data_IF_285708744673
#
_entry.id   IF_285708744673
#
_cell.length_a   1.000
_cell.length_b   1.000
_cell.length_c   1.000
_cell.angle_alpha   90.00
_cell.angle_beta   90.00
_cell.angle_gamma   90.00
#
_symmetry.space_group_name_H-M   'P 1'
#
loop_
_entity.id
_entity.type
_entity.pdbx_description
1 polymer ?
#
# COMPACT_ATOMS: atom_id res chain seq x y z
N UNK A 1 21.69 -32.51 13.67
CA UNK A 1 21.50 -31.46 15.05
C UNK A 1 20.59 -30.67 14.84
N UNK A 2 19.31 -30.71 14.54
CA UNK A 2 17.96 -29.70 14.75
C UNK A 2 17.67 -29.53 15.91
N UNK A 3 18.56 -27.69 15.34
CA UNK A 3 17.91 -26.50 16.06
C UNK A 3 17.23 -25.80 15.44
N UNK A 4 15.72 -26.57 15.35
CA UNK A 4 14.69 -25.98 15.46
C UNK A 4 14.21 -24.98 16.28
N UNK A 5 14.86 -23.87 16.65
CA UNK A 5 14.58 -22.83 17.72
C UNK A 5 13.38 -22.50 17.89
N UNK A 6 12.11 -23.31 18.49
CA UNK A 6 10.96 -22.21 18.45
C UNK A 6 11.12 -20.92 18.65
N UNK A 7 10.93 -19.73 17.44
CA UNK A 7 10.38 -18.16 17.83
C UNK A 7 9.26 -18.34 18.30
N UNK A 8 9.53 -17.66 19.57
CA UNK A 8 8.83 -17.01 20.20
C UNK A 8 8.56 -15.77 19.50
N UNK A 9 7.11 -15.69 18.59
CA UNK A 9 6.91 -14.56 17.66
C UNK A 9 5.69 -14.13 18.90
N UNK A 10 5.06 -12.82 19.20
CA UNK A 10 4.12 -12.38 19.64
C UNK A 10 3.38 -12.86 19.38
N UNK A 11 2.21 -13.11 20.09
CA UNK A 11 0.60 -13.03 19.97
C UNK A 11 0.10 -12.45 18.58
N UNK A 12 0.60 -11.12 18.64
CA UNK A 12 -0.09 -9.68 17.71
C UNK A 12 1.19 -9.90 16.17
N UNK A 13 2.43 -10.30 16.34
CA UNK A 13 2.98 -10.76 15.67
C UNK A 13 2.55 -12.15 14.55
N UNK A 14 1.84 -12.60 15.28
CA UNK A 14 1.52 -14.37 14.39
C UNK A 14 0.22 -13.98 13.83
N UNK A 15 -0.50 -13.26 14.72
CA UNK A 15 -2.07 -12.78 14.05
C UNK A 15 -1.63 -11.77 12.49
N UNK A 16 -0.23 -10.90 12.64
CA UNK A 16 -0.06 -10.27 11.40
C UNK A 16 -0.05 -11.10 10.58
N UNK A 17 1.56 -11.97 10.60
CA UNK A 17 1.84 -13.09 9.94
C UNK A 17 0.61 -14.02 9.04
N UNK A 18 -0.24 -14.43 10.02
CA UNK A 18 -1.69 -15.04 9.49
C UNK A 18 -2.62 -14.57 8.52
N UNK A 19 -2.74 -13.03 8.98
CA UNK A 19 -3.62 -12.33 8.26
C UNK A 19 -2.88 -12.35 6.61
N UNK A 20 -1.51 -11.41 7.21
CA UNK A 20 -0.87 -11.35 5.19
C UNK A 20 -0.70 -12.59 4.74
N UNK A 21 -0.40 -13.61 5.38
CA UNK A 21 -0.38 -14.92 4.43
C UNK A 21 -1.72 -16.07 4.49
N UNK A 22 -2.99 -14.99 4.76
CA UNK A 22 -4.30 -15.55 3.70
C UNK A 22 -4.45 -15.57 2.67
N UNK A 23 -4.56 -16.41 1.69
CA UNK A 23 -4.96 -16.07 0.62
C UNK A 23 -6.46 -15.61 0.38
N UNK A 24 -6.11 -14.38 -0.50
CA UNK A 24 -7.27 -13.56 -1.05
C UNK A 24 -7.74 -14.42 -2.32
N UNK A 25 -9.09 -14.51 -2.49
CA UNK A 25 -9.85 -14.86 -3.79
C UNK A 25 -9.47 -14.55 -5.20
N UNK A 26 -9.04 -15.74 -6.02
CA UNK A 26 -8.92 -14.79 -7.11
C UNK A 26 -9.17 -13.49 -7.62
N UNK A 27 -10.79 -13.55 -7.49
CA UNK A 27 -11.73 -12.71 -8.22
C UNK A 27 -11.20 -11.42 -7.31
N UNK A 28 -10.89 -11.57 -6.06
CA UNK A 28 -10.42 -10.28 -5.34
C UNK A 28 -9.23 -9.10 -5.30
N UNK A 29 -8.57 -10.25 -6.50
CA UNK A 29 -7.21 -9.58 -6.91
C UNK A 29 -7.36 -9.49 -8.64
N UNK A 30 -8.81 -9.68 -9.22
CA UNK A 30 -8.47 -9.50 -10.26
C UNK A 30 -9.09 -7.75 -11.08
N UNK A 31 -8.68 -6.88 -11.46
CA UNK A 31 -9.06 -5.88 -11.58
C UNK A 31 -9.84 -6.20 -12.94
N UNK A 32 -11.10 -5.56 -12.86
CA UNK A 32 -11.78 -5.75 -14.27
C UNK A 32 -11.59 -4.05 -14.69
N UNK A 33 -11.60 -2.71 -14.49
CA UNK A 33 -10.83 -1.28 -14.65
C UNK A 33 -10.53 -0.93 -13.79
N UNK A 34 -8.95 -0.39 -14.44
CA UNK A 34 -8.44 0.46 -13.48
C UNK A 34 -8.33 1.74 -14.12
N UNK A 35 -7.90 2.95 -13.34
CA UNK A 35 -8.53 4.51 -13.36
C UNK A 35 -7.38 5.37 -12.60
N UNK A 36 -6.70 5.49 -13.43
CA UNK A 36 -5.38 6.57 -12.85
C UNK A 36 -5.57 8.19 -13.09
N UNK A 37 -6.04 8.70 -11.91
CA UNK A 37 -6.35 10.35 -12.47
C UNK A 37 -5.28 10.72 -11.74
N UNK A 38 -4.41 10.71 -12.89
CA UNK A 38 -3.20 11.68 -12.99
C UNK A 38 -3.51 13.15 -13.02
N UNK A 39 -4.10 13.64 -14.12
CA UNK A 39 -4.39 15.10 -14.07
C UNK A 39 -5.25 15.98 -12.99
N UNK A 40 -6.00 14.84 -12.81
CA UNK A 40 -6.52 15.63 -11.75
C UNK A 40 -6.00 15.60 -10.07
N UNK A 41 -4.81 14.58 -9.92
CA UNK A 41 -3.95 14.38 -8.55
C UNK A 41 -4.90 13.89 -8.21
N UNK A 42 -6.37 12.78 -7.81
CA UNK A 42 -7.01 12.66 -7.05
C UNK A 42 -6.22 10.91 -6.65
N UNK A 43 -5.75 10.17 -7.34
CA UNK A 43 -5.63 8.83 -6.69
C UNK A 43 -5.65 7.61 -7.55
N UNK A 44 -5.78 6.40 -7.68
CA UNK A 44 -6.30 5.64 -8.35
C UNK A 44 -7.82 4.73 -8.04
N UNK A 45 -8.58 4.43 -8.57
CA UNK A 45 -9.55 3.70 -8.56
C UNK A 45 -9.68 1.85 -9.32
N UNK A 46 -9.92 1.21 -8.80
CA UNK A 46 -9.67 -0.14 -9.08
C UNK A 46 -11.46 -0.50 -9.06
N UNK A 47 -12.30 -1.16 -10.15
CA UNK A 47 -12.95 -1.83 -9.92
C UNK A 47 -12.92 -3.61 -9.98
N UNK A 48 -13.23 -4.28 -9.01
CA UNK A 48 -12.43 -5.66 -9.16
C UNK A 48 -13.65 -6.10 -9.81
N UNK A 49 -13.05 -7.67 -9.71
CA UNK A 49 -14.17 -8.59 -10.21
C UNK A 49 -15.08 -9.21 -9.49
N UNK A 50 -14.57 -9.11 -8.44
CA UNK A 50 -15.82 -9.81 -6.88
C UNK A 50 -16.49 -8.45 -6.73
N UNK A 51 -16.82 -7.48 -7.45
CA UNK A 51 -17.94 -6.37 -7.44
C UNK A 51 -17.43 -5.29 -6.51
N UNK A 52 -16.38 -5.49 -6.10
CA UNK A 52 -16.08 -4.35 -5.03
C UNK A 52 -14.89 -3.68 -5.99
N UNK A 53 -15.39 -2.16 -4.96
CA UNK A 53 -14.85 -0.83 -5.90
C UNK A 53 -13.98 -0.28 -4.62
N UNK A 54 -12.46 0.01 -5.05
CA UNK A 54 -11.35 0.21 -4.18
C UNK A 54 -10.76 1.67 -4.60
N UNK A 55 -10.56 2.67 -4.18
CA UNK A 55 -9.81 4.25 -4.18
C UNK A 55 -8.88 4.36 -2.88
N UNK A 56 -7.64 4.77 -3.69
CA UNK A 56 -6.08 5.19 -2.98
C UNK A 56 -6.35 6.61 -3.90
N UNK A 57 -5.76 7.87 -2.56
CA UNK A 57 -5.11 9.25 -3.12
C UNK A 57 -3.39 8.84 -3.38
N UNK A 58 -3.39 9.15 -4.16
CA UNK A 58 -1.43 9.60 -4.24
C UNK A 58 -1.13 9.66 -2.92
N UNK A 59 -1.21 10.50 -2.21
CA UNK A 59 -0.39 10.42 -0.78
C UNK A 59 -1.02 9.35 0.03
N UNK A 60 -1.92 8.77 -0.16
CA UNK A 60 -1.96 6.91 0.24
C UNK A 60 -1.04 6.12 -0.34
N UNK A 61 -0.95 6.33 -1.62
CA UNK A 61 -0.09 5.13 -2.20
C UNK A 61 1.24 5.88 -1.95
N UNK A 62 1.72 6.70 -2.31
CA UNK A 62 3.23 7.05 -1.75
C UNK A 62 3.54 6.82 -0.40
N UNK A 63 2.74 7.14 0.40
CA UNK A 63 2.93 6.54 2.10
C UNK A 63 2.85 4.83 2.17
N UNK A 64 2.27 4.73 1.41
CA UNK A 64 1.79 2.44 1.12
C UNK A 64 2.94 2.26 0.45
N UNK A 65 3.59 3.27 0.19
CA UNK A 65 4.66 2.21 -1.18
C UNK A 65 5.41 1.78 -0.61
N UNK A 66 5.60 -0.08 -1.21
CA UNK A 66 5.59 -1.31 -0.48
C UNK A 66 7.55 -1.85 -1.36
N UNK A 67 8.13 -0.89 -2.04
CA UNK A 67 9.32 -0.83 -1.81
C UNK A 67 10.05 -1.25 -0.54
N UNK A 68 11.16 -1.88 -0.46
CA UNK A 68 12.00 -2.32 0.75
C UNK A 68 12.46 -1.39 1.86
N UNK A 69 12.71 -0.03 0.78
CA UNK A 69 13.36 0.83 2.02
C UNK A 69 12.28 1.71 2.37
N UNK A 70 10.99 1.93 1.95
CA UNK A 70 10.09 2.15 2.08
C UNK A 70 9.20 1.60 3.10
N UNK A 71 8.99 0.26 3.16
CA UNK A 71 8.61 -1.10 3.91
C UNK A 71 9.63 -0.38 5.50
N UNK A 72 10.73 -1.24 5.52
CA UNK A 72 11.85 -0.95 6.56
C UNK A 72 11.72 0.33 7.45
N UNK A 73 11.29 1.65 6.82
CA UNK A 73 11.50 2.50 7.05
C UNK A 73 10.04 2.98 7.91
N UNK A 74 9.07 2.60 7.51
CA UNK A 74 7.56 2.38 7.53
C UNK A 74 7.55 1.16 8.61
N UNK A 75 8.00 0.40 9.24
CA UNK A 75 8.14 -0.72 10.15
C UNK A 75 8.91 -0.27 11.54
N UNK A 76 10.28 0.73 11.10
CA UNK A 76 10.93 1.03 12.35
C UNK A 76 10.24 2.16 12.96
N UNK A 77 9.25 2.85 12.24
CA UNK A 77 8.28 3.78 12.51
C UNK A 77 7.18 3.78 13.34
N UNK A 78 6.60 2.35 13.09
CA UNK A 78 5.58 2.15 13.79
C UNK A 78 4.49 2.06 13.08
N UNK A 79 4.61 3.15 11.69
CA UNK A 79 3.13 3.55 10.68
C UNK A 79 2.95 2.61 10.19
N UNK A 80 1.55 2.78 9.93
CA UNK A 80 0.82 1.78 8.79
C UNK A 80 1.07 2.49 7.46
N UNK A 81 0.12 1.65 6.72
CA UNK A 81 0.86 1.76 5.19
C UNK A 81 -0.14 2.91 5.01
N UNK A 82 0.00 3.62 4.15
CA UNK A 82 -0.98 5.20 3.77
C UNK A 82 -0.78 6.08 4.85
N UNK A 83 -0.05 5.85 6.21
CA UNK A 83 0.19 6.51 7.32
C UNK A 83 1.25 7.53 6.52
N UNK A 84 1.16 9.06 7.22
CA UNK A 84 1.83 10.25 6.58
C UNK A 84 2.75 10.07 7.37
N UNK A 85 4.29 10.45 7.70
CA UNK A 85 5.26 10.92 7.87
C UNK A 85 5.00 12.18 9.43
N UNK A 86 5.39 11.83 10.30
CA UNK A 86 5.10 12.81 11.57
C UNK A 86 5.78 13.75 11.06
N UNK A 87 5.66 15.30 10.43
CA UNK A 87 6.46 16.30 10.25
C UNK A 87 6.98 17.09 11.63
N UNK A 88 8.54 16.88 11.91
CA UNK A 88 8.75 17.76 12.96
C UNK A 88 8.35 19.26 12.67
N UNK A 89 7.76 19.68 14.26
CA UNK A 89 7.16 20.93 14.19
C UNK A 89 8.63 21.87 14.30
N UNK A 90 8.42 22.63 13.18
CA UNK A 90 9.73 23.58 12.71
C UNK A 90 9.05 24.89 12.63
N UNK A 91 9.98 25.59 13.26
CA UNK A 91 9.65 27.28 13.42
C UNK A 91 9.61 27.51 11.75
N UNK A 92 10.24 26.86 10.60
CA UNK A 92 10.06 27.21 9.51
C UNK A 92 9.62 25.81 8.63
N UNK A 93 8.16 25.48 8.08
CA UNK A 93 8.20 24.05 7.76
C UNK A 93 8.45 24.36 6.04
N UNK A 94 9.48 23.76 5.84
CA UNK A 94 9.94 23.23 4.15
C UNK A 94 8.63 23.19 3.86
N UNK A 95 8.32 23.59 2.37
CA UNK A 95 6.94 23.54 1.39
C UNK A 95 7.72 21.89 1.15
N UNK A 96 6.54 21.07 1.01
CA UNK A 96 7.28 20.05 0.41
C UNK A 96 6.00 19.56 -0.63
N UNK A 97 6.11 19.76 -2.00
CA UNK A 97 4.61 19.56 -2.85
C UNK A 97 4.45 17.84 -2.65
N UNK A 98 2.87 18.09 -2.75
CA UNK A 98 2.40 16.87 -2.72
C UNK A 98 3.08 15.99 -3.89
N UNK A 99 2.40 14.64 -3.31
CA UNK A 99 3.22 13.39 -3.94
C UNK A 99 1.94 13.11 -5.45
N UNK A 100 2.50 13.28 -6.48
CA UNK A 100 1.80 12.92 -7.54
C UNK A 100 2.98 11.89 -8.74
N UNK A 101 2.64 10.94 -9.20
CA UNK A 101 3.22 10.68 -10.37
C UNK A 101 3.14 10.78 -11.65
N UNK A 102 4.89 10.65 -11.78
CA UNK A 102 5.13 11.79 -13.07
C UNK A 102 4.92 10.49 -14.34
N UNK A 103 5.49 9.46 -13.90
CA UNK A 103 5.35 7.58 -14.61
C UNK A 103 4.23 6.56 -13.93
N UNK A 104 2.99 6.28 -14.95
CA UNK A 104 2.30 5.09 -14.11
C UNK A 104 2.66 3.89 -15.00
N UNK A 105 3.21 3.00 -14.80
CA UNK A 105 3.36 1.59 -15.67
C UNK A 105 2.91 0.17 -15.14
N UNK A 106 1.65 -0.30 -15.86
CA UNK A 106 1.60 -1.79 -15.81
C UNK A 106 2.71 -2.73 -15.51
N UNK A 107 3.19 -3.71 -14.56
CA UNK A 107 4.09 -4.80 -14.34
C UNK A 107 3.62 -5.93 -14.46
N UNK A 108 3.39 -6.48 -15.88
CA UNK A 108 3.04 -7.47 -16.30
C UNK A 108 1.81 -7.39 -15.97
N UNK A 109 0.63 -8.60 -15.48
CA UNK A 109 -0.73 -8.23 -15.57
C UNK A 109 -1.48 -8.47 -13.88
N UNK A 110 -0.03 -8.14 -12.84
CA UNK A 110 -0.50 -8.13 -11.72
C UNK A 110 0.00 -6.85 -10.85
N UNK A 111 0.28 -5.93 -11.62
CA UNK A 111 0.74 -4.72 -10.59
C UNK A 111 1.14 -3.42 -11.24
N UNK A 112 0.38 -2.33 -10.93
CA UNK A 112 1.31 -1.05 -10.81
C UNK A 112 2.43 -0.55 -10.51
N UNK A 113 3.37 -0.02 -11.32
CA UNK A 113 4.81 0.97 -10.70
C UNK A 113 4.53 2.25 -10.97
N UNK A 114 4.87 3.05 -10.11
CA UNK A 114 4.77 4.83 -10.12
C UNK A 114 5.65 4.93 -10.13
N UNK A 115 6.39 6.23 -10.90
CA UNK A 115 7.94 7.21 -10.81
C UNK A 115 7.10 8.56 -9.87
N UNK A 116 7.44 8.50 -9.34
CA UNK A 116 7.03 9.38 -8.52
C UNK A 116 7.92 11.07 -8.24
N UNK A 117 7.27 12.51 -8.50
CA UNK A 117 8.09 13.36 -8.52
C UNK A 117 8.97 13.87 -7.23
N UNK A 118 9.51 12.95 -6.09
CA UNK A 118 10.19 12.93 -5.29
C UNK A 118 10.87 12.06 -5.69
N UNK A 119 11.27 11.35 -6.92
CA UNK A 119 12.07 10.01 -7.15
C UNK A 119 12.09 8.72 -6.83
N UNK A 120 11.38 8.41 -6.26
CA UNK A 120 10.95 7.18 -6.06
C UNK A 120 10.27 6.66 -7.15
N UNK A 121 10.91 5.38 -7.23
CA UNK A 121 10.38 4.74 -8.78
C UNK A 121 10.51 3.50 -8.49
N UNK A 122 10.66 2.61 -7.59
CA UNK A 122 11.30 1.08 -6.82
C UNK A 122 9.32 0.27 -6.61
N UNK A 123 8.08 1.36 -6.10
CA UNK A 123 7.41 0.69 -5.42
C UNK A 123 6.91 -0.14 -6.78
N UNK A 124 6.48 -1.47 -6.47
CA UNK A 124 5.14 -2.23 -7.31
C UNK A 124 4.01 -2.78 -6.33
N UNK A 125 3.38 -2.30 -6.31
CA UNK A 125 1.66 -1.72 -5.87
C UNK A 125 1.05 -3.35 -6.73
N UNK A 126 1.10 -4.22 -6.53
CA UNK A 126 0.19 -5.55 -6.70
C UNK A 126 -0.98 -5.55 -6.13
N UNK A 127 -1.60 -6.09 -7.40
CA UNK A 127 -3.49 -6.39 -7.31
C UNK A 127 -3.64 -6.98 -5.70
N UNK A 128 -2.82 -7.77 -4.72
CA UNK A 128 -3.16 -8.40 -3.99
C UNK A 128 -2.86 -7.22 -2.81
N UNK A 129 -1.86 -6.44 -2.86
CA UNK A 129 -1.33 -5.54 -1.76
C UNK A 129 -2.17 -4.69 -1.61
N UNK A 130 -2.86 -3.78 -2.90
CA UNK A 130 -3.86 -2.75 -2.80
C UNK A 130 -4.80 -3.31 -2.51
N UNK A 131 -4.95 -4.69 -2.74
CA UNK A 131 -7.24 -5.58 -2.25
C UNK A 131 -6.71 -5.50 -0.68
N UNK A 132 -5.37 -5.90 -0.31
CA UNK A 132 -5.31 -6.13 1.28
C UNK A 132 -5.38 -4.87 2.19
N UNK A 133 -4.88 -3.91 1.70
CA UNK A 133 -5.11 -2.46 2.00
C UNK A 133 -6.28 -1.67 1.28
N UNK A 134 -7.10 -1.93 1.01
CA UNK A 134 -8.63 -1.14 0.98
C UNK A 134 -9.03 -0.46 1.96
N UNK A 135 -9.14 0.72 1.85
CA UNK A 135 -9.64 1.57 2.85
C UNK A 135 -10.86 1.93 2.96
N UNK A 136 -12.05 1.33 2.00
CA UNK A 136 -13.30 1.05 2.22
C UNK A 136 -13.94 0.79 3.22
N UNK A 137 -15.73 1.62 3.50
CA UNK A 137 -15.93 0.88 4.39
C UNK A 137 -16.47 -0.45 4.85
N UNK A 138 -16.87 -1.38 3.72
CA UNK A 138 -16.48 -2.71 3.90
C UNK A 138 -15.34 -3.37 4.73
N UNK A 139 -14.58 -3.27 3.82
CA UNK A 139 -12.93 -3.74 4.29
C UNK A 139 -12.41 -3.21 5.57
N UNK A 140 -12.78 -1.74 6.65
CA UNK A 140 -12.31 -1.63 7.64
C UNK A 140 -13.62 -2.54 9.10
N UNK A 141 -14.88 -2.48 7.80
CA UNK A 141 -15.69 -2.89 9.16
C UNK A 141 -15.39 -4.47 9.21
N UNK A 142 -14.32 -5.28 8.23
CA UNK A 142 -13.97 -6.99 8.04
C UNK A 142 -13.01 -6.92 9.14
N UNK A 143 -12.40 -6.06 9.45
CA UNK A 143 -10.87 -5.74 10.18
C UNK A 143 -11.18 -4.96 11.55
N UNK A 144 -12.38 -4.44 12.00
CA UNK A 144 -12.36 -4.34 13.12
C UNK A 144 -13.62 -5.44 14.12
#
# INVERSE_FOLDING_TARGET
MSHQGIRLVSAEQARREEVENRELPREAKEPVKVRVHKTEGTGLEIDWKDGHHSAWSFAWLRNACPCATCHEEREKSGRKPGEGKAQPQSLLPMYQAPPRPEVVSPVGRYALSFEWNDGHKSGIYSWDYLRRHCGCAECRAKTG
#
